data_IF_203657913254
#
_entry.id   IF_203657913254
#
_cell.length_a   1.000
_cell.length_b   1.000
_cell.length_c   1.000
_cell.angle_alpha   90.00
_cell.angle_beta   90.00
_cell.angle_gamma   90.00
#
_symmetry.space_group_name_H-M   'P 1'
#
loop_
_entity.id
_entity.type
_entity.pdbx_description
1 polymer ?
#
# COMPACT_ATOMS: atom_id res chain seq x y z
N UNK A 1 29.14 3.70 -7.94
CA UNK A 1 28.41 5.00 -8.83
C UNK A 1 27.80 5.86 -7.70
N UNK A 2 26.81 5.60 -7.32
CA UNK A 2 25.92 5.99 -6.27
C UNK A 2 26.60 6.23 -4.94
N UNK A 3 27.34 5.57 -3.97
CA UNK A 3 27.88 5.48 -2.87
C UNK A 3 28.80 6.32 -3.14
N UNK A 4 29.62 5.61 -3.92
CA UNK A 4 31.49 6.31 -4.03
C UNK A 4 31.60 7.47 -4.57
N UNK A 5 30.66 7.52 -5.50
CA UNK A 5 31.04 9.29 -6.31
C UNK A 5 29.66 9.86 -6.50
N UNK A 6 28.47 9.73 -5.59
CA UNK A 6 27.42 10.71 -5.76
C UNK A 6 27.15 11.01 -6.65
N UNK A 7 27.31 10.19 -8.21
CA UNK A 7 26.88 10.76 -9.69
C UNK A 7 25.46 10.80 -9.65
N UNK A 8 24.37 10.24 -8.77
CA UNK A 8 23.15 10.02 -8.57
C UNK A 8 22.85 8.99 -7.23
N UNK A 9 21.35 9.77 -7.03
CA UNK A 9 20.93 9.29 -5.48
C UNK A 9 20.19 7.86 -6.21
N UNK A 10 19.63 7.54 -4.59
CA UNK A 10 19.55 5.73 -4.83
C UNK A 10 17.66 6.18 -5.46
N UNK A 11 17.04 7.13 -5.53
CA UNK A 11 15.82 7.36 -5.53
C UNK A 11 15.56 7.82 -7.13
N UNK A 12 16.48 8.39 -7.16
CA UNK A 12 16.86 8.62 -9.07
C UNK A 12 16.97 7.54 -9.46
N UNK A 13 18.00 6.48 -9.02
CA UNK A 13 18.05 5.34 -9.54
C UNK A 13 17.23 4.53 -10.10
N UNK A 14 16.04 4.60 -8.87
CA UNK A 14 14.77 3.41 -8.47
C UNK A 14 13.83 4.38 -9.63
N UNK A 15 13.65 5.49 -9.67
CA UNK A 15 12.67 6.08 -10.87
C UNK A 15 13.36 5.69 -12.14
N UNK A 16 14.44 5.31 -12.31
CA UNK A 16 15.15 5.25 -13.68
C UNK A 16 14.74 4.23 -14.04
N UNK A 17 15.11 2.72 -13.22
CA UNK A 17 14.97 1.24 -13.55
C UNK A 17 13.57 1.75 -13.90
N UNK A 18 12.59 1.72 -12.57
CA UNK A 18 10.97 1.33 -12.88
C UNK A 18 10.13 1.73 -13.95
N UNK A 19 10.88 3.40 -14.64
CA UNK A 19 9.95 3.62 -15.58
C UNK A 19 10.38 3.52 -16.90
N UNK A 20 11.25 2.72 -17.20
CA UNK A 20 12.16 2.29 -18.20
C UNK A 20 10.53 0.83 -19.15
N UNK A 21 10.32 1.46 -20.39
CA UNK A 21 9.94 1.04 -21.85
C UNK A 21 10.53 -1.08 -21.58
N UNK A 22 10.36 -1.68 -20.29
CA UNK A 22 11.09 -3.22 -20.97
C UNK A 22 10.07 -3.93 -21.22
N UNK A 23 10.49 -5.19 -22.07
CA UNK A 23 9.92 -6.53 -22.04
C UNK A 23 9.74 -6.76 -20.47
N UNK A 24 9.23 -8.08 -20.37
CA UNK A 24 8.94 -8.94 -19.04
C UNK A 24 10.23 -9.63 -18.53
N UNK A 25 11.28 -10.05 -19.07
CA UNK A 25 12.60 -10.13 -19.03
C UNK A 25 13.47 -8.70 -18.60
N UNK A 26 13.36 -8.17 -19.36
CA UNK A 26 14.18 -6.81 -18.98
C UNK A 26 13.75 -6.48 -17.25
N UNK A 27 12.50 -6.32 -17.28
CA UNK A 27 11.73 -6.00 -16.20
C UNK A 27 12.11 -6.88 -14.93
N UNK A 28 12.09 -7.93 -15.18
CA UNK A 28 12.57 -9.19 -14.45
C UNK A 28 14.27 -8.48 -13.37
N UNK A 29 14.81 -8.46 -14.77
CA UNK A 29 16.21 -8.07 -14.73
C UNK A 29 16.42 -7.00 -14.10
N UNK A 30 15.69 -5.87 -14.25
CA UNK A 30 15.64 -4.59 -13.90
C UNK A 30 15.00 -4.57 -11.72
N UNK A 31 14.45 -5.44 -11.56
CA UNK A 31 14.13 -5.96 -10.45
C UNK A 31 14.87 -6.61 -9.60
N UNK A 32 15.91 -7.03 -10.10
CA UNK A 32 17.21 -7.93 -9.75
C UNK A 32 18.34 -6.95 -9.20
N UNK A 33 18.57 -5.78 -10.79
CA UNK A 33 19.69 -5.14 -10.29
C UNK A 33 19.29 -4.14 -9.08
N UNK A 34 17.93 -3.54 -9.35
CA UNK A 34 17.18 -2.91 -7.47
C UNK A 34 17.71 -3.62 -6.47
N UNK A 35 17.28 -4.69 -6.47
CA UNK A 35 17.12 -5.53 -5.51
C UNK A 35 18.91 -5.54 -5.03
N UNK A 36 19.77 -5.93 -5.81
CA UNK A 36 21.60 -5.84 -5.33
C UNK A 36 22.01 -4.29 -5.31
N UNK A 37 21.39 -3.17 -5.91
CA UNK A 37 22.10 -1.84 -5.02
C UNK A 37 21.04 -1.20 -3.94
N UNK A 38 19.65 -2.18 -3.69
CA UNK A 38 18.86 -1.30 -2.61
C UNK A 38 19.40 -2.26 -1.16
N UNK A 39 19.21 -3.81 -1.40
CA UNK A 39 18.89 -4.76 -0.57
C UNK A 39 20.12 -5.01 -0.08
N UNK A 40 20.74 -5.57 -0.98
CA UNK A 40 22.36 -6.29 -0.72
C UNK A 40 23.39 -5.32 -0.52
N UNK A 41 23.10 -3.67 -0.75
CA UNK A 41 23.94 -2.83 -0.20
C UNK A 41 23.97 -2.20 1.13
N UNK A 42 24.46 -2.17 1.76
CA UNK A 42 24.61 -1.97 3.14
C UNK A 42 23.91 -1.04 3.78
N UNK A 43 24.81 0.18 2.77
CA UNK A 43 24.41 1.78 2.99
C UNK A 43 23.16 2.22 2.77
N UNK A 44 22.33 1.53 2.03
CA UNK A 44 20.97 1.76 1.74
C UNK A 44 20.54 1.39 2.86
N UNK A 45 20.63 -0.01 3.59
CA UNK A 45 19.64 -0.96 4.42
C UNK A 45 19.96 -0.09 5.35
N UNK A 46 21.52 0.61 5.98
CA UNK A 46 21.73 1.12 7.19
C UNK A 46 21.02 2.49 7.21
N UNK A 47 20.82 3.28 6.14
CA UNK A 47 19.57 4.26 6.00
C UNK A 47 18.80 4.34 6.41
N UNK A 48 18.11 3.29 5.92
CA UNK A 48 16.83 2.41 6.06
C UNK A 48 16.39 2.19 7.46
N UNK A 49 17.07 1.53 7.96
CA UNK A 49 17.30 0.88 9.37
C UNK A 49 16.87 1.84 10.62
N UNK A 50 18.20 3.39 10.38
CA UNK A 50 18.27 4.30 10.79
C UNK A 50 17.15 5.22 11.26
N UNK A 51 16.32 5.37 9.60
CA UNK A 51 15.46 5.77 9.25
C UNK A 51 14.58 5.66 10.57
N UNK A 52 13.53 4.55 10.33
CA UNK A 52 12.70 3.74 11.00
C UNK A 52 13.40 3.71 12.67
N UNK A 53 14.34 4.01 12.52
CA UNK A 53 14.60 3.80 14.47
C UNK A 53 14.70 5.29 14.63
N UNK A 54 15.20 5.79 13.79
CA UNK A 54 14.83 7.69 14.98
C UNK A 54 13.22 7.85 14.78
N UNK A 55 12.18 7.26 13.56
CA UNK A 55 10.86 7.33 13.24
C UNK A 55 10.29 6.97 14.66
N UNK A 56 10.42 5.50 15.14
CA UNK A 56 9.40 4.84 15.96
C UNK A 56 9.63 5.48 17.14
N UNK A 57 10.48 6.10 17.39
CA UNK A 57 10.88 7.08 19.08
C UNK A 57 9.28 7.66 18.81
N UNK A 58 9.00 8.18 17.85
CA UNK A 58 8.32 9.64 17.63
C UNK A 58 6.50 8.57 17.52
N UNK A 59 6.86 7.30 17.32
CA UNK A 59 4.78 6.98 17.14
C UNK A 59 4.18 7.01 18.41
N UNK A 60 4.78 7.42 20.00
CA UNK A 60 4.15 7.29 20.86
C UNK A 60 3.33 8.74 21.66
N UNK A 61 2.90 9.17 20.28
CA UNK A 61 2.06 10.33 20.38
C UNK A 61 2.66 11.49 20.82
N UNK A 62 4.30 12.08 20.18
CA UNK A 62 4.56 13.35 20.22
C UNK A 62 4.75 13.39 18.79
N UNK A 63 4.41 15.23 18.72
CA UNK A 63 4.61 16.27 17.77
C UNK A 63 5.92 16.37 17.00
N UNK A 64 5.80 16.24 15.61
CA UNK A 64 7.23 16.29 14.88
C UNK A 64 8.45 16.73 15.75
N UNK A 65 9.62 15.92 15.71
CA UNK A 65 10.31 16.55 16.20
C UNK A 65 11.81 16.92 15.40
N UNK A 66 12.20 17.77 15.27
CA UNK A 66 13.24 18.32 14.12
C UNK A 66 14.34 18.05 14.48
N UNK A 67 14.87 17.20 16.05
CA UNK A 67 15.81 16.75 16.79
C UNK A 67 16.70 15.81 15.84
N UNK A 68 15.37 14.84 16.04
CA UNK A 68 15.70 13.21 15.14
C UNK A 68 16.03 13.35 13.78
N UNK A 69 14.86 14.27 13.27
CA UNK A 69 15.19 14.26 11.54
C UNK A 69 16.43 14.98 11.38
N UNK A 70 16.86 15.80 12.37
CA UNK A 70 18.22 16.45 12.11
C UNK A 70 19.84 15.20 12.31
N UNK A 71 19.08 14.84 13.65
CA UNK A 71 20.18 13.91 13.45
C UNK A 71 20.62 12.61 12.81
N UNK A 72 18.88 12.17 12.17
CA UNK A 72 19.12 11.18 11.03
C UNK A 72 20.14 12.15 9.93
N UNK A 73 19.91 13.27 9.32
CA UNK A 73 20.44 13.95 7.93
C UNK A 73 21.70 13.75 8.39
N UNK A 74 22.27 14.35 9.77
CA UNK A 74 23.62 14.65 9.91
C UNK A 74 24.55 13.38 9.94
N UNK A 75 24.07 12.15 10.29
CA UNK A 75 24.09 10.98 10.07
C UNK A 75 24.61 10.24 9.16
N UNK A 76 23.06 10.67 7.84
CA UNK A 76 23.16 10.11 6.73
C UNK A 76 23.36 11.51 5.92
N UNK A 77 23.99 12.44 5.55
CA UNK A 77 24.35 13.90 4.84
C UNK A 77 24.41 13.14 3.53
N UNK A 78 23.22 13.97 2.74
CA UNK A 78 23.27 13.65 1.44
C UNK A 78 23.77 15.07 0.60
N UNK A 79 24.56 13.80 -0.16
CA UNK A 79 25.35 14.53 -1.56
C UNK A 79 24.47 15.20 -2.62
N UNK A 80 24.62 16.18 -3.15
CA UNK A 80 23.64 16.36 -4.30
C UNK A 80 24.25 16.85 -5.34
N UNK A 81 25.70 17.01 -4.80
CA UNK A 81 26.59 18.39 -6.29
C UNK A 81 28.24 17.51 -6.60
N UNK A 82 28.09 16.41 -6.47
CA UNK A 82 28.82 15.33 -6.99
C UNK A 82 30.39 15.57 -5.95
N UNK A 83 29.92 15.78 -4.82
CA UNK A 83 30.98 16.12 -3.76
C UNK A 83 31.89 14.80 -3.59
N UNK A 84 31.64 13.82 -3.57
CA UNK A 84 32.54 12.64 -3.44
C UNK A 84 33.68 11.96 -4.66
N UNK A 85 32.83 12.66 -6.16
CA UNK A 85 33.91 12.67 -7.33
C UNK A 85 34.81 14.07 -7.36
N UNK A 86 34.25 15.12 -7.23
CA UNK A 86 34.86 16.49 -6.82
C UNK A 86 35.59 16.15 -5.93
N UNK A 87 36.07 15.54 -5.05
CA UNK A 87 37.08 15.23 -3.65
C UNK A 87 38.44 14.29 -4.11
N UNK A 88 37.78 13.32 -5.35
CA UNK A 88 38.66 12.04 -5.26
C UNK A 88 39.32 12.78 -6.64
N UNK A 89 38.70 13.80 -7.42
CA UNK A 89 39.84 14.39 -8.24
C UNK A 89 40.16 15.99 -7.92
N UNK A 90 40.34 16.31 -6.81
CA UNK A 90 41.15 17.09 -5.89
C UNK A 90 40.09 18.64 -7.18
N UNK A 91 38.97 18.60 -6.76
CA UNK A 91 38.18 20.06 -7.04
C UNK A 91 37.74 20.90 -5.99
N UNK A 92 37.98 21.75 -5.59
CA UNK A 92 37.07 22.58 -4.59
C UNK A 92 35.61 22.49 -4.77
N UNK A 93 35.28 22.47 -3.33
CA UNK A 93 33.33 22.18 -3.12
C UNK A 93 33.18 23.82 -3.13
N UNK A 94 32.32 24.44 -3.50
CA UNK A 94 31.96 25.93 -3.41
C UNK A 94 30.35 25.74 -3.74
N UNK A 95 29.87 25.01 -3.71
CA UNK A 95 28.46 25.07 -3.73
C UNK A 95 27.44 25.25 -1.85
N UNK A 96 26.99 26.31 -2.79
CA UNK A 96 26.13 26.28 -1.31
C UNK A 96 24.76 25.29 -1.56
N UNK A 97 24.73 24.73 0.05
CA UNK A 97 24.21 23.54 0.27
C UNK A 97 22.16 24.24 0.86
N UNK A 98 21.29 24.26 0.23
CA UNK A 98 20.11 24.81 0.79
C UNK A 98 19.42 24.03 2.17
N UNK A 99 19.32 24.33 2.79
CA UNK A 99 18.56 23.75 4.18
C UNK A 99 17.49 23.17 3.62
N UNK A 100 17.89 21.31 4.14
CA UNK A 100 16.37 20.55 3.99
C UNK A 100 15.78 20.03 4.95
N UNK A 101 14.92 20.83 5.58
CA UNK A 101 13.83 20.98 6.39
C UNK A 101 13.23 19.17 6.75
N UNK A 102 12.57 19.11 5.90
CA UNK A 102 11.52 17.89 5.47
C UNK A 102 11.36 16.55 4.97
N UNK A 103 12.60 17.21 3.88
CA UNK A 103 12.80 15.83 2.63
C UNK A 103 13.73 15.00 2.96
N UNK A 104 13.90 13.61 3.01
CA UNK A 104 15.33 13.25 2.92
C UNK A 104 15.09 11.80 1.59
N UNK A 105 16.20 10.98 1.72
CA UNK A 105 16.27 10.21 0.11
C UNK A 105 14.62 8.77 0.48
N UNK A 106 14.47 8.41 1.87
CA UNK A 106 14.19 7.45 2.24
C UNK A 106 12.19 8.10 1.32
N UNK A 107 12.03 9.23 2.20
CA UNK A 107 10.60 9.99 1.87
C UNK A 107 10.89 10.52 0.09
N UNK A 108 11.70 10.41 -0.48
CA UNK A 108 11.80 10.32 -2.03
C UNK A 108 11.54 9.28 -2.33
N UNK A 109 11.95 8.25 -1.84
CA UNK A 109 11.07 6.60 -2.18
C UNK A 109 10.07 6.61 -2.96
N UNK A 110 9.44 7.19 -1.32
CA UNK A 110 7.68 7.00 -1.67
C UNK A 110 7.31 6.85 -2.54
N UNK A 111 6.94 8.54 -3.54
CA UNK A 111 6.02 8.40 -4.74
C UNK A 111 6.47 7.69 -5.69
N UNK A 112 7.88 7.13 -6.38
CA UNK A 112 8.38 5.89 -6.61
C UNK A 112 8.20 4.27 -6.52
N UNK A 113 8.25 4.03 -4.63
CA UNK A 113 7.73 2.70 -4.92
C UNK A 113 6.11 2.54 -5.15
N UNK A 114 4.98 3.83 -5.05
CA UNK A 114 3.87 3.25 -6.04
C UNK A 114 4.12 2.40 -7.30
N UNK A 115 5.13 3.48 -8.02
CA UNK A 115 4.69 2.69 -9.57
C UNK A 115 5.65 1.60 -9.72
N UNK A 116 6.73 1.47 -8.44
CA UNK A 116 7.56 0.07 -8.56
C UNK A 116 6.31 -1.13 -8.19
N UNK A 117 5.52 -0.58 -7.37
CA UNK A 117 4.03 -1.78 -7.22
C UNK A 117 3.22 -1.72 -8.02
N UNK A 118 3.39 -0.99 -8.71
CA UNK A 118 2.29 -1.30 -10.19
C UNK A 118 2.79 -2.07 -10.99
N UNK A 119 4.07 -1.92 -11.39
CA UNK A 119 4.88 -2.48 -12.52
C UNK A 119 5.18 -3.92 -11.49
N UNK A 120 5.22 -4.06 -10.65
CA UNK A 120 5.27 -6.02 -10.16
C UNK A 120 4.17 -6.50 -10.90
N UNK A 121 2.83 -5.68 -9.65
CA UNK A 121 1.59 -6.13 -10.45
C UNK A 121 1.58 -6.44 -11.86
N UNK A 122 1.83 -6.04 -12.88
CA UNK A 122 1.66 -5.94 -14.39
C UNK A 122 2.73 -6.99 -14.46
N UNK A 123 3.58 -7.86 -14.04
CA UNK A 123 4.35 -9.18 -14.71
C UNK A 123 3.66 -9.90 -14.70
N UNK A 124 3.86 -11.05 -15.30
CA UNK A 124 3.66 -12.20 -15.18
C UNK A 124 4.30 -13.39 -14.67
N UNK A 125 5.16 -13.30 -14.35
CA UNK A 125 6.59 -14.04 -13.79
C UNK A 125 6.50 -13.16 -12.65
N UNK A 126 6.61 -14.09 -11.62
CA UNK A 126 7.22 -14.09 -10.43
C UNK A 126 8.57 -13.94 -9.92
N UNK A 127 9.07 -13.18 -8.71
CA UNK A 127 10.27 -13.45 -8.98
C UNK A 127 10.72 -12.90 -7.25
N UNK A 128 11.09 -13.64 -7.09
CA UNK A 128 11.62 -13.48 -5.47
C UNK A 128 12.88 -12.55 -5.00
N UNK A 129 13.73 -12.13 -5.94
CA UNK A 129 14.51 -10.47 -6.26
C UNK A 129 13.38 -9.54 -6.29
N UNK A 130 12.24 -9.37 -7.05
CA UNK A 130 11.39 -8.12 -6.14
C UNK A 130 10.54 -8.29 -5.22
N UNK A 131 10.19 -9.35 -4.90
CA UNK A 131 9.21 -10.00 -3.94
C UNK A 131 10.55 -9.67 -2.09
N UNK A 132 11.43 -9.69 -2.23
CA UNK A 132 12.62 -9.43 -1.45
C UNK A 132 12.96 -7.61 -1.60
N UNK A 133 12.89 -6.77 -2.48
CA UNK A 133 12.97 -5.68 -2.62
C UNK A 133 11.73 -4.98 -2.17
N UNK A 134 10.58 -5.41 -2.11
CA UNK A 134 9.28 -4.97 -1.96
C UNK A 134 9.04 -5.34 -0.44
N UNK A 135 9.51 -6.03 -0.10
CA UNK A 135 8.94 -6.32 1.46
C UNK A 135 9.90 -5.71 2.51
N UNK A 136 11.26 -4.76 1.54
CA UNK A 136 11.91 -4.22 2.75
C UNK A 136 11.50 -2.98 1.92
N UNK A 137 11.55 -2.35 1.24
CA UNK A 137 10.35 -1.19 1.01
C UNK A 137 9.30 -0.60 1.65
N UNK A 138 8.71 -1.72 1.48
CA UNK A 138 7.32 -1.77 1.65
C UNK A 138 6.69 -0.74 3.26
N UNK A 139 8.09 -1.04 4.56
CA UNK A 139 7.72 -0.42 4.91
C UNK A 139 7.61 1.07 5.22
N UNK A 140 8.34 1.32 4.61
CA UNK A 140 7.92 3.24 3.99
C UNK A 140 6.60 3.37 3.72
N UNK A 141 5.97 2.98 3.02
CA UNK A 141 4.24 2.63 3.05
C UNK A 141 3.61 3.74 4.38
N UNK A 142 4.28 3.28 5.53
CA UNK A 142 3.75 3.71 6.91
C UNK A 142 4.06 5.58 7.15
N UNK A 143 4.81 5.89 6.10
CA UNK A 143 4.82 7.30 5.56
C UNK A 143 4.30 7.87 4.35
N UNK A 144 3.29 7.25 3.86
CA UNK A 144 3.09 7.94 2.70
C UNK A 144 1.49 8.70 3.24
N UNK A 145 1.39 9.70 2.23
CA UNK A 145 0.52 10.82 3.03
C UNK A 145 -1.46 10.15 2.60
N UNK A 146 -1.37 9.69 1.63
CA UNK A 146 -2.78 9.28 0.87
C UNK A 146 -2.99 7.38 0.89
N UNK A 147 -2.35 6.32 1.26
CA UNK A 147 -2.27 5.40 1.82
C UNK A 147 -3.34 4.65 1.12
N UNK A 148 -4.17 4.74 1.91
CA UNK A 148 -5.77 3.87 1.08
C UNK A 148 -5.91 4.64 0.24
N UNK A 149 -6.05 5.51 -0.16
CA UNK A 149 -6.62 6.26 -1.82
C UNK A 149 -5.83 5.29 -2.75
N UNK A 150 -4.14 5.42 -2.48
CA UNK A 150 -3.30 4.86 -3.50
C UNK A 150 -3.98 3.47 -3.50
N UNK A 151 -4.25 2.54 -2.09
CA UNK A 151 -4.59 1.29 -2.49
C UNK A 151 -5.80 1.11 -3.14
N UNK A 152 -6.88 1.51 -3.03
CA UNK A 152 -8.07 1.72 -3.71
C UNK A 152 -7.78 2.25 -5.18
N UNK A 153 -7.26 3.10 -5.86
CA UNK A 153 -7.02 3.22 -7.12
C UNK A 153 -6.54 2.69 -7.72
N UNK A 154 -5.05 1.58 -6.98
CA UNK A 154 -4.37 0.94 -7.45
C UNK A 154 -5.75 -0.63 -7.69
N UNK A 155 -6.49 -0.74 -6.84
CA UNK A 155 -7.11 -1.84 -6.86
C UNK A 155 -7.99 -1.99 -7.85
N UNK A 156 -9.04 -0.82 -7.62
CA UNK A 156 -9.91 -0.70 -9.20
C UNK A 156 -9.42 -0.64 -10.60
N UNK A 157 -8.64 0.00 -10.26
CA UNK A 157 -7.82 0.06 -11.58
C UNK A 157 -6.98 -0.90 -12.71
N UNK A 158 -6.45 -2.40 -11.38
CA UNK A 158 -6.13 -3.58 -11.96
C UNK A 158 -7.34 -4.83 -11.98
N UNK A 159 -8.36 -4.28 -11.09
CA UNK A 159 -9.25 -4.93 -11.12
C UNK A 159 -10.12 -5.54 -12.27
N UNK A 160 -10.50 -4.10 -13.12
CA UNK A 160 -10.92 -4.20 -14.05
C UNK A 160 -10.16 -4.76 -15.63
N UNK A 161 -8.71 -4.94 -14.96
CA UNK A 161 -7.73 -5.45 -15.95
C UNK A 161 -7.83 -7.05 -15.83
N UNK A 162 -7.83 -7.62 -14.48
CA UNK A 162 -7.78 -9.22 -14.32
C UNK A 162 -8.89 -9.52 -14.90
N UNK A 163 -10.44 -8.99 -14.74
CA UNK A 163 -11.52 -9.81 -15.18
C UNK A 163 -11.73 -9.80 -16.55
N UNK A 164 -11.27 -9.20 -17.50
CA UNK A 164 -10.96 -9.55 -18.95
C UNK A 164 -10.30 -10.16 -19.43
N UNK A 165 -9.01 -10.94 -18.65
CA UNK A 165 -8.26 -11.84 -19.19
C UNK A 165 -8.25 -12.92 -18.20
N UNK A 166 -8.79 -14.40 -18.91
CA UNK A 166 -9.22 -15.67 -17.81
C UNK A 166 -8.54 -17.01 -18.82
N UNK A 167 -6.99 -17.09 -18.24
CA UNK A 167 -5.68 -18.17 -18.00
C UNK A 167 -5.56 -18.22 -16.78
N UNK A 168 -5.04 -19.40 -16.21
CA UNK A 168 -4.29 -20.32 -15.27
C UNK A 168 -2.93 -19.05 -14.22
N UNK A 169 -2.10 -18.43 -15.58
CA UNK A 169 -1.17 -17.96 -15.42
C UNK A 169 -1.42 -16.69 -14.28
N UNK A 170 -2.83 -16.43 -14.76
CA UNK A 170 -3.37 -15.20 -13.64
C UNK A 170 -3.31 -15.54 -12.08
N UNK A 171 -3.50 -16.71 -11.70
CA UNK A 171 -3.78 -17.44 -9.98
C UNK A 171 -2.69 -16.74 -9.45
N UNK A 172 -1.38 -17.18 -10.15
CA UNK A 172 -0.42 -16.98 -8.85
C UNK A 172 0.34 -15.09 -9.34
N UNK A 173 0.07 -14.49 -10.65
CA UNK A 173 -0.34 -13.44 -10.47
C UNK A 173 -1.21 -12.23 -9.11
N UNK A 174 -2.25 -12.98 -9.40
CA UNK A 174 -3.50 -12.40 -8.65
C UNK A 174 -2.72 -13.03 -7.09
N UNK A 175 -2.04 -13.85 -6.75
CA UNK A 175 -1.57 -14.49 -5.38
C UNK A 175 -0.36 -13.15 -4.74
N UNK A 176 0.47 -12.73 -5.88
CA UNK A 176 1.54 -11.68 -5.59
C UNK A 176 0.51 -10.27 -5.63
N UNK A 177 -0.33 -10.09 -5.77
CA UNK A 177 -0.85 -8.56 -5.67
C UNK A 177 -1.52 -8.67 -4.83
N UNK A 178 -2.37 -9.99 -4.48
CA UNK A 178 -3.00 -10.04 -2.83
C UNK A 178 -2.06 -9.77 -1.74
N UNK A 179 -1.01 -10.30 -2.06
CA UNK A 179 0.41 -10.25 -0.75
C UNK A 179 0.64 -8.85 -0.27
N UNK A 180 1.03 -8.22 -2.28
CA UNK A 180 1.36 -7.12 -1.91
C UNK A 180 0.40 -5.62 -1.19
N UNK A 181 -0.64 -5.97 -1.57
CA UNK A 181 -1.85 -4.43 -1.28
C UNK A 181 -2.03 -5.24 0.41
N UNK A 182 -2.18 -6.42 1.09
CA UNK A 182 -2.05 -6.96 2.02
C UNK A 182 -1.38 -5.89 3.12
N UNK A 183 0.39 -6.51 2.47
CA UNK A 183 1.24 -5.75 3.05
C UNK A 183 0.63 -4.06 3.06
N UNK A 184 0.64 -3.52 2.15
CA UNK A 184 0.28 -1.99 2.02
C UNK A 184 -0.87 -1.63 2.86
N UNK A 185 -1.65 -2.38 3.24
CA UNK A 185 -3.27 -2.09 4.18
C UNK A 185 -2.64 -2.68 5.71
N UNK A 186 -1.64 -3.64 5.72
CA UNK A 186 -1.59 -3.97 7.29
C UNK A 186 -0.13 -2.99 7.57
N UNK A 187 0.00 -2.31 6.52
CA UNK A 187 1.33 -1.63 6.98
C UNK A 187 1.09 0.01 7.93
N UNK A 188 -0.43 0.60 7.27
CA UNK A 188 -0.71 1.57 8.15
C UNK A 188 -1.22 1.18 9.44
N UNK A 189 -0.95 2.11 10.70
CA UNK A 189 -1.25 1.99 12.01
C UNK A 189 -2.40 2.73 11.82
N UNK A 190 -3.06 3.97 11.00
CA UNK A 190 -3.83 4.87 11.00
C UNK A 190 -5.38 4.20 10.62
N UNK A 191 -5.29 3.24 9.90
CA UNK A 191 -6.46 2.64 9.17
C UNK A 191 -7.44 1.46 10.12
N UNK A 192 -8.60 2.38 10.48
CA UNK A 192 -9.87 1.43 11.49
C UNK A 192 -10.39 0.30 10.51
N UNK A 193 -9.54 -0.64 10.28
CA UNK A 193 -10.83 -1.88 9.65
C UNK A 193 -11.64 -2.51 10.51
N UNK A 194 -12.97 -2.61 10.65
CA UNK A 194 -13.80 -3.34 10.83
C UNK A 194 -13.61 -4.68 12.27
N UNK A 195 -13.96 -4.86 13.13
CA UNK A 195 -13.16 -5.74 14.19
C UNK A 195 -12.94 -6.93 13.89
N UNK A 196 -14.39 -7.69 12.78
CA UNK A 196 -14.39 -8.53 11.89
C UNK A 196 -13.13 -8.79 10.97
N UNK A 197 -12.80 -7.78 10.45
CA UNK A 197 -11.70 -7.95 9.51
C UNK A 197 -11.02 -7.70 10.14
N UNK A 198 -10.03 -7.29 11.04
CA UNK A 198 -8.92 -7.26 11.72
C UNK A 198 -8.83 -8.29 12.68
N UNK A 199 -9.57 -9.25 13.05
CA UNK A 199 -9.61 -10.41 13.11
C UNK A 199 -9.20 -11.41 12.39
N UNK A 200 -9.91 -11.28 11.10
CA UNK A 200 -9.07 -12.07 9.89
C UNK A 200 -7.92 -11.45 9.80
N UNK A 201 -7.81 -10.29 9.15
CA UNK A 201 -6.11 -10.22 9.15
C UNK A 201 -5.36 -10.60 10.15
N UNK A 202 -5.43 -10.86 12.12
CA UNK A 202 -4.65 -11.14 12.76
C UNK A 202 -4.84 -12.95 12.22
N UNK A 203 -5.50 -13.59 12.16
CA UNK A 203 -5.29 -15.15 12.01
C UNK A 203 -4.67 -15.76 10.81
N UNK A 204 -5.02 -14.69 9.26
CA UNK A 204 -4.37 -14.81 8.26
C UNK A 204 -2.99 -14.83 7.99
N UNK A 205 -2.52 -15.80 8.17
CA UNK A 205 -0.72 -15.86 7.82
C UNK A 205 -0.65 -15.63 6.91
N UNK A 206 0.41 -15.31 6.39
CA UNK A 206 0.69 -14.89 4.73
C UNK A 206 0.77 -15.73 3.83
N UNK A 207 1.58 -16.68 4.70
CA UNK A 207 1.56 -18.56 3.86
C UNK A 207 0.13 -18.91 3.74
N UNK A 208 -1.11 -18.65 4.41
CA UNK A 208 -2.32 -19.06 4.67
C UNK A 208 -3.39 -18.96 3.53
N UNK A 209 -3.29 -17.69 3.08
CA UNK A 209 -3.69 -16.98 1.71
C UNK A 209 -4.73 -17.51 1.15
N UNK A 210 -3.90 -18.75 0.32
CA UNK A 210 -4.38 -19.79 -0.06
C UNK A 210 -5.19 -21.14 0.29
N UNK A 211 -5.27 -20.88 1.29
CA UNK A 211 -6.34 -22.04 1.85
C UNK A 211 -7.72 -21.46 2.12
N UNK A 212 -8.46 -22.24 1.01
CA UNK A 212 -10.31 -22.14 0.99
C UNK A 212 -11.03 -22.04 2.21
N UNK A 213 -10.43 -22.89 3.22
CA UNK A 213 -11.00 -23.31 4.43
C UNK A 213 -11.13 -22.08 5.12
N UNK A 214 -10.09 -20.89 5.05
CA UNK A 214 -9.81 -19.33 5.24
C UNK A 214 -10.85 -18.54 4.51
N UNK A 215 -12.22 -19.08 4.15
CA UNK A 215 -12.99 -18.01 3.92
C UNK A 215 -14.17 -16.95 4.89
N UNK A 216 -13.47 -15.74 4.70
CA UNK A 216 -14.56 -14.91 5.54
C UNK A 216 -15.93 -15.51 5.12
N UNK A 217 -16.41 -16.11 6.27
CA UNK A 217 -18.21 -15.85 6.76
C UNK A 217 -18.93 -14.52 7.25
N UNK A 218 -19.03 -13.74 5.80
CA UNK A 218 -19.19 -12.48 6.12
C UNK A 218 -21.21 -12.72 6.20
N UNK A 219 -21.60 -12.39 7.78
CA UNK A 219 -22.84 -12.07 8.07
C UNK A 219 -23.51 -11.16 7.63
N UNK A 220 -24.86 -10.81 7.81
CA UNK A 220 -25.55 -9.61 7.74
C UNK A 220 -25.06 -8.58 9.14
N UNK A 221 -24.54 -9.24 9.93
CA UNK A 221 -24.44 -8.36 11.35
C UNK A 221 -23.30 -7.23 10.76
N UNK A 222 -21.89 -7.56 9.77
CA UNK A 222 -20.81 -7.30 9.51
C UNK A 222 -21.60 -6.21 8.63
N UNK A 223 -22.37 -6.67 7.63
CA UNK A 223 -22.75 -5.57 6.62
C UNK A 223 -23.52 -4.44 7.22
N UNK A 224 -24.19 -4.44 8.08
CA UNK A 224 -24.61 -3.45 9.16
C UNK A 224 -24.04 -2.36 9.55
N UNK A 225 -22.43 -3.48 10.47
CA UNK A 225 -21.47 -2.76 10.97
C UNK A 225 -20.88 -1.47 10.15
N UNK A 226 -20.40 -2.16 9.16
CA UNK A 226 -19.92 -1.66 7.60
C UNK A 226 -21.16 -0.05 7.20
N UNK A 227 -22.36 -0.22 7.36
CA UNK A 227 -23.02 0.77 6.89
C UNK A 227 -23.41 1.43 7.87
N UNK A 228 -23.21 1.78 9.46
CA UNK A 228 -22.88 1.80 10.36
C UNK A 228 -21.79 3.20 10.79
N UNK A 229 -20.75 2.85 10.59
CA UNK A 229 -19.33 3.37 10.07
C UNK A 229 -19.24 4.65 9.18
N UNK A 230 -20.53 4.33 8.23
CA UNK A 230 -20.65 5.19 6.93
C UNK A 230 -21.03 6.48 7.72
N UNK A 231 -20.16 7.46 8.26
CA UNK A 231 -20.23 8.35 9.01
C UNK A 231 -19.25 9.39 8.92
N UNK A 232 -19.91 11.31 7.97
CA UNK A 232 -19.55 11.91 6.95
C UNK A 232 -18.51 11.85 6.51
N UNK A 233 -17.60 11.48 6.50
CA UNK A 233 -16.00 11.29 6.16
C UNK A 233 -15.65 10.49 5.03
N UNK A 234 -14.86 11.09 4.21
CA UNK A 234 -14.76 10.57 2.99
C UNK A 234 -14.13 9.42 2.86
N UNK A 235 -13.04 9.29 4.01
CA UNK A 235 -12.02 8.24 4.72
C UNK A 235 -12.44 7.12 5.18
N UNK A 236 -13.70 7.23 6.15
CA UNK A 236 -14.42 5.83 6.16
C UNK A 236 -14.83 5.55 5.10
N UNK A 237 -15.57 5.72 3.84
CA UNK A 237 -15.70 5.54 2.82
C UNK A 237 -14.98 4.66 2.31
N UNK A 238 -13.17 5.38 1.65
CA UNK A 238 -12.29 4.78 1.32
C UNK A 238 -12.03 3.48 1.97
N UNK A 239 -11.68 3.61 3.25
CA UNK A 239 -11.45 2.41 4.35
C UNK A 239 -12.36 1.40 3.97
N UNK A 240 -13.76 1.22 4.21
CA UNK A 240 -14.92 0.32 3.65
C UNK A 240 -14.95 -0.17 2.23
N UNK A 241 -14.57 0.84 1.36
CA UNK A 241 -14.26 0.18 -0.44
C UNK A 241 -13.07 -0.84 -0.20
N UNK A 242 -11.96 -0.38 0.55
CA UNK A 242 -11.15 -0.90 0.83
C UNK A 242 -10.76 -2.23 1.11
N UNK A 243 -11.89 -2.08 2.24
CA UNK A 243 -12.00 -3.68 3.01
C UNK A 243 -12.54 -4.55 2.32
N UNK A 244 -14.01 -3.97 1.73
CA UNK A 244 -14.51 -4.71 0.29
C UNK A 244 -13.86 -5.51 -0.62
N UNK A 245 -13.30 -4.49 -1.25
CA UNK A 245 -12.55 -5.07 -2.76
C UNK A 245 -11.23 -6.45 -1.99
N UNK A 246 -10.43 -5.96 -0.76
CA UNK A 246 -9.76 -6.93 -0.22
C UNK A 246 -10.66 -8.07 0.12
N UNK A 247 -11.99 -8.30 0.33
CA UNK A 247 -12.64 -9.39 1.49
C UNK A 247 -13.08 -10.24 -0.32
N UNK A 248 -12.93 -9.17 -1.56
CA UNK A 248 -13.68 -10.03 -2.74
C UNK A 248 -12.39 -10.71 -3.50
N UNK A 249 -11.39 -9.93 -3.36
CA UNK A 249 -10.33 -10.85 -3.39
C UNK A 249 -9.87 -11.85 -2.95
N UNK A 250 -9.72 -12.51 -1.40
CA UNK A 250 -9.87 -12.94 -0.65
C UNK A 250 -11.04 -14.62 -0.94
N UNK A 251 -12.21 -14.08 -1.27
CA UNK A 251 -12.87 -14.98 -1.58
C UNK A 251 -12.76 -16.31 -2.80
N UNK A 252 -12.97 -17.20 -2.55
CA UNK A 252 -13.04 -18.35 -3.61
C UNK A 252 -13.58 -18.08 -5.03
N UNK A 253 -14.53 -17.44 -4.68
CA UNK A 253 -15.32 -17.05 -5.98
C UNK A 253 -15.74 -15.32 -6.30
N UNK A 254 -14.62 -14.80 -6.54
CA UNK A 254 -15.44 -13.19 -6.49
C UNK A 254 -16.05 -12.69 -7.60
N UNK A 255 -16.54 -13.17 -8.29
CA UNK A 255 -17.80 -12.99 -9.27
C UNK A 255 -19.14 -13.04 -8.48
N UNK A 256 -19.26 -14.41 -7.77
CA UNK A 256 -20.23 -14.25 -6.79
C UNK A 256 -20.91 -13.50 -5.54
N UNK A 257 -19.11 -13.40 -5.33
CA UNK A 257 -18.83 -12.50 -4.16
C UNK A 257 -19.75 -10.90 -4.06
N UNK A 258 -18.90 -10.23 -5.46
CA UNK A 258 -19.74 -8.68 -5.68
C UNK A 258 -21.12 -8.63 -5.64
N UNK A 259 -21.63 -10.09 -6.82
CA UNK A 259 -22.98 -9.98 -6.99
C UNK A 259 -23.68 -10.01 -5.40
N UNK A 260 -23.38 -10.92 -4.24
CA UNK A 260 -23.97 -11.17 -2.83
C UNK A 260 -23.62 -9.88 -2.46
N UNK A 261 -22.30 -9.31 -2.40
CA UNK A 261 -22.34 -7.86 -1.94
C UNK A 261 -23.44 -6.74 -2.23
N UNK A 262 -23.41 -6.68 -3.29
CA UNK A 262 -24.60 -5.56 -3.50
C UNK A 262 -26.01 -6.30 -3.31
N UNK A 263 -25.95 -7.27 -2.83
CA UNK A 263 -27.76 -7.86 -2.79
C UNK A 263 -27.57 -7.91 -1.52
N UNK A 264 -26.72 -7.88 -1.02
CA UNK A 264 -26.46 -8.04 1.16
C UNK A 264 -26.93 -6.61 1.39
N UNK A 265 -26.24 -5.93 0.83
CA UNK A 265 -26.49 -4.47 1.40
C UNK A 265 -27.74 -3.61 0.72
N UNK A 266 -28.18 -4.11 -0.10
CA UNK A 266 -29.56 -3.98 -0.84
C UNK A 266 -30.85 -4.84 0.36
N UNK A 267 -30.51 -5.83 0.37
CA UNK A 267 -31.32 -6.59 0.99
C UNK A 267 -31.07 -6.09 3.21
N UNK A 268 -30.33 -6.15 3.10
CA UNK A 268 -30.06 -5.55 4.70
C UNK A 268 -30.64 -4.15 4.68
N UNK A 269 -30.88 -3.61 3.80
CA UNK A 269 -31.43 -1.99 3.84
C UNK A 269 -32.70 -2.14 3.80
N UNK A 270 -33.42 -3.06 3.62
CA UNK A 270 -34.56 -3.68 3.22
C UNK A 270 -35.17 -4.27 4.47
N UNK A 271 -34.45 -5.12 5.37
CA UNK A 271 -34.73 -5.77 6.34
C UNK A 271 -34.26 -4.89 7.24
N UNK A 272 -33.40 -3.76 7.71
CA UNK A 272 -33.19 -3.11 8.60
C UNK A 272 -34.64 -1.95 8.73
N UNK A 273 -35.20 -1.74 7.56
CA UNK A 273 -36.53 -0.95 7.50
C UNK A 273 -37.90 -1.82 8.23
N UNK A 274 -38.20 -2.62 7.38
CA UNK A 274 -39.50 -3.75 7.20
C UNK A 274 -39.73 -4.41 8.19
N UNK A 275 -38.27 -5.38 8.82
CA UNK A 275 -38.27 -6.71 9.10
C UNK A 275 -37.97 -7.07 10.49
N UNK A 276 -36.98 -6.77 10.74
CA UNK A 276 -36.33 -6.95 12.33
C UNK A 276 -35.78 -5.88 13.71
N UNK A 277 -36.12 -5.44 14.45
CA UNK A 277 -36.01 -4.62 15.43
C UNK A 277 -34.74 -5.01 15.88
N UNK A 278 -34.03 -5.76 15.64
CA UNK A 278 -32.57 -5.83 15.96
C UNK A 278 -31.61 -4.96 14.93
N UNK A 279 -31.83 -4.64 13.84
CA UNK A 279 -31.51 -4.01 12.39
C UNK A 279 -32.20 -2.55 12.52
N UNK A 280 -33.12 -1.74 13.87
CA UNK A 280 -34.54 -1.33 12.99
C UNK A 280 -33.05 -0.18 12.65
N UNK A 281 -33.78 0.64 11.59
CA UNK A 281 -33.46 1.65 11.18
C UNK A 281 -34.03 3.45 11.27
N UNK A 282 -33.92 3.70 12.25
CA UNK A 282 -34.77 4.98 12.53
C UNK A 282 -35.05 5.94 11.28
N UNK A 283 -36.36 6.08 11.29
CA UNK A 283 -37.24 7.37 9.67
C UNK A 283 -36.07 7.93 9.66
N UNK A 284 -35.53 9.15 10.60
CA UNK A 284 -34.65 10.16 10.67
C UNK A 284 -33.34 10.01 10.02
N UNK A 285 -32.72 8.22 10.19
CA UNK A 285 -31.65 8.13 9.64
C UNK A 285 -31.86 7.42 8.69
N UNK A 286 -32.99 7.31 7.96
CA UNK A 286 -32.75 6.55 6.43
C UNK A 286 -32.30 7.17 5.43
N UNK A 287 -32.49 8.66 5.17
CA UNK A 287 -31.69 8.98 3.82
C UNK A 287 -30.13 8.80 4.21
N UNK A 288 -30.02 8.90 5.45
CA UNK A 288 -28.32 8.95 5.24
C UNK A 288 -28.41 7.36 5.11
N UNK A 289 -28.40 6.43 5.64
CA UNK A 289 -28.63 4.94 5.13
C UNK A 289 -28.29 4.59 4.04
N UNK A 290 -29.43 5.46 3.36
CA UNK A 290 -29.74 5.06 1.61
C UNK A 290 -28.68 6.00 0.90
N UNK A 291 -28.13 7.26 1.33
CA UNK A 291 -26.71 7.72 0.82
C UNK A 291 -25.51 6.99 1.11
N UNK A 292 -25.21 6.58 2.54
CA UNK A 292 -24.26 5.36 2.28
C UNK A 292 -24.41 4.37 1.51
N UNK A 293 -25.36 3.39 1.63
CA UNK A 293 -25.49 2.04 0.84
C UNK A 293 -25.24 2.54 -0.51
N UNK A 294 -26.00 3.60 -1.17
CA UNK A 294 -25.78 4.35 -2.32
C UNK A 294 -23.79 4.67 -2.67
N UNK A 295 -23.75 5.28 -1.89
CA UNK A 295 -21.69 5.17 -1.87
C UNK A 295 -21.16 4.09 -2.35
N UNK A 296 -21.24 3.35 -1.29
CA UNK A 296 -20.42 2.01 -1.52
C UNK A 296 -20.61 1.47 -2.76
N UNK A 297 -22.56 0.97 -3.45
CA UNK A 297 -22.79 0.66 -4.70
C UNK A 297 -22.07 1.18 -5.70
N UNK A 298 -22.26 2.65 -5.98
CA UNK A 298 -21.43 3.57 -6.64
C UNK A 298 -19.71 2.91 -7.08
N UNK A 299 -18.93 3.19 -5.83
CA UNK A 299 -17.89 3.24 -5.81
C UNK A 299 -17.56 1.65 -6.10
N UNK A 300 -18.07 0.80 -5.60
CA UNK A 300 -17.84 -0.81 -5.75
C UNK A 300 -17.67 -1.33 -7.18
N UNK A 301 -18.67 -0.80 -8.30
CA UNK A 301 -19.26 -1.30 -9.56
C UNK A 301 -17.78 -0.61 -10.57
#
# INVERSE_FOLDING_TARGET
MITNFSLFSYDRFLYIMTFRSFDENDCLLSFEILNLVLTNNMDFSSKLNDFFSCWNAHSEGDEWNPAFYGQYIQTHPEKHFFENLKEKCNVPINEAILNTYYGNLMLRCLPVLGFLNSRYIELKSQSNSADNLLDQLNHLYKFHNNPISYVYNTFMYYNNKFQSNNTMGIDMVNRSKKKRLFFILTAQQSVQFSPLFSNYLSQVNIQDLNNPDISIRIDYNYYYGLIQRLNPSCHMLYETLCELISLELFSADPATFTQNVSTNIITMFFIGKFNDPQYHIDDKEFDYWLNAAGNILVFNI
#
